data_IF_135364090517
#
_entry.id   IF_135364090517
#
_cell.length_a   1.000
_cell.length_b   1.000
_cell.length_c   1.000
_cell.angle_alpha   90.00
_cell.angle_beta   90.00
_cell.angle_gamma   90.00
#
_symmetry.space_group_name_H-M   'P 1'
#
loop_
_entity.id
_entity.type
_entity.pdbx_description
1 polymer ?
#
# COMPACT_ATOMS: atom_id res chain seq x y z
N UNK A 1 -8.44 8.37 -6.96
CA UNK A 1 -6.86 7.87 -6.82
C UNK A 1 -6.42 6.76 -5.66
N UNK A 2 -5.22 6.39 -6.25
CA UNK A 2 -4.39 5.80 -4.74
C UNK A 2 -4.02 6.50 -3.56
N UNK A 3 -4.88 7.05 -2.58
CA UNK A 3 -4.74 8.31 -1.23
C UNK A 3 -3.88 9.35 -1.49
N UNK A 4 -2.70 9.59 -2.69
CA UNK A 4 -1.98 10.61 -2.81
C UNK A 4 -2.21 11.70 -3.63
N UNK A 5 -2.91 12.82 -3.55
CA UNK A 5 -2.67 13.63 -4.98
C UNK A 5 -1.71 14.56 -4.52
N UNK A 6 -0.53 14.85 -3.75
CA UNK A 6 0.64 15.42 -3.42
C UNK A 6 1.37 14.92 -2.63
N UNK A 7 2.88 15.09 -2.89
CA UNK A 7 3.41 14.41 -2.13
C UNK A 7 4.19 15.12 -1.37
N UNK A 8 4.05 16.30 -1.87
CA UNK A 8 5.11 17.51 -0.63
C UNK A 8 4.07 17.77 0.80
N UNK A 9 2.97 17.42 0.57
CA UNK A 9 1.61 17.59 1.69
C UNK A 9 2.10 15.94 3.01
N UNK A 10 2.66 14.82 2.32
CA UNK A 10 2.84 13.69 3.09
C UNK A 10 3.74 13.27 3.35
N UNK A 11 5.41 14.19 3.26
CA UNK A 11 6.46 14.12 3.73
C UNK A 11 7.17 12.72 3.32
N UNK A 12 7.63 12.15 4.74
CA UNK A 12 8.23 10.70 4.23
C UNK A 12 7.50 9.65 3.59
N UNK A 13 5.98 9.87 4.46
CA UNK A 13 5.00 8.79 3.77
C UNK A 13 4.45 9.07 1.76
N UNK A 14 4.65 10.21 1.87
CA UNK A 14 4.65 10.31 0.01
C UNK A 14 6.17 9.96 -0.59
N UNK A 15 7.02 10.04 0.04
CA UNK A 15 8.40 9.22 -0.29
C UNK A 15 8.12 7.71 -0.60
N UNK A 16 7.81 7.15 0.60
CA UNK A 16 7.03 5.75 0.50
C UNK A 16 6.10 4.93 -0.81
N UNK A 17 5.45 6.13 -1.04
CA UNK A 17 4.01 5.55 -2.13
C UNK A 17 4.43 6.10 -3.47
N UNK A 18 5.21 7.18 -3.37
CA UNK A 18 5.84 7.03 -4.69
C UNK A 18 6.78 6.18 -5.16
N UNK A 19 8.29 5.41 -4.34
CA UNK A 19 8.43 3.94 -4.24
C UNK A 19 8.19 3.03 -4.78
N UNK A 20 6.48 2.96 -4.49
CA UNK A 20 5.63 1.91 -4.84
C UNK A 20 5.48 2.39 -6.94
N UNK A 21 5.03 3.02 -6.85
CA UNK A 21 4.92 3.82 -8.08
C UNK A 21 6.46 3.75 -9.18
N UNK A 22 7.50 3.44 -8.68
CA UNK A 22 8.72 3.45 -9.47
C UNK A 22 9.57 1.78 -9.79
N UNK A 23 8.18 0.79 -8.93
CA UNK A 23 8.79 -0.28 -8.77
C UNK A 23 8.48 -1.26 -10.00
N UNK A 24 8.90 -1.77 -10.92
CA UNK A 24 8.81 -2.90 -12.09
C UNK A 24 7.71 -3.31 -11.94
N UNK A 25 7.56 -3.94 -13.45
CA UNK A 25 6.23 -4.62 -13.22
C UNK A 25 6.26 -5.58 -14.68
N UNK A 26 5.47 -6.90 -14.84
CA UNK A 26 5.40 -7.09 -16.42
C UNK A 26 4.30 -6.36 -16.85
N UNK A 27 5.16 -5.83 -18.49
CA UNK A 27 4.52 -5.07 -18.99
C UNK A 27 4.35 -3.90 -18.42
N UNK A 28 4.93 -3.38 -17.53
CA UNK A 28 4.44 -2.06 -16.70
C UNK A 28 2.97 -1.94 -16.18
N UNK A 29 2.59 -3.00 -16.00
CA UNK A 29 1.23 -2.76 -15.54
C UNK A 29 0.87 -2.47 -14.30
N UNK A 30 1.54 -2.58 -13.21
CA UNK A 30 1.51 -1.80 -12.24
C UNK A 30 0.21 -2.10 -11.47
N UNK A 31 -0.09 -3.97 -11.41
CA UNK A 31 -0.76 -4.08 -10.75
C UNK A 31 -1.79 -3.64 -9.34
N UNK A 32 -1.01 -2.98 -8.72
CA UNK A 32 -0.82 -2.85 -7.42
C UNK A 32 -2.06 -1.71 -6.87
N UNK A 33 -2.55 -1.36 -5.75
CA UNK A 33 -2.88 -0.19 -5.46
C UNK A 33 -2.73 -0.16 -4.01
N UNK A 34 -2.87 1.04 -3.30
CA UNK A 34 -2.45 1.66 -1.57
C UNK A 34 -3.73 2.53 -1.32
N UNK A 35 -4.25 1.88 -0.36
CA UNK A 35 -5.08 2.92 0.48
C UNK A 35 -4.18 3.20 1.51
N UNK A 36 -4.24 4.46 2.20
CA UNK A 36 -3.37 4.95 3.11
C UNK A 36 -5.04 5.67 4.24
N UNK A 37 -4.67 4.70 5.19
CA UNK A 37 -5.48 5.26 6.49
C UNK A 37 -4.78 6.08 7.84
N UNK A 38 -5.31 7.20 8.34
CA UNK A 38 -4.54 7.38 9.46
C UNK A 38 -4.97 6.64 10.71
N UNK A 39 -4.02 6.61 11.70
CA UNK A 39 -4.13 5.68 12.75
C UNK A 39 -5.34 6.53 13.72
N UNK A 40 -6.27 5.98 14.06
CA UNK A 40 -7.55 7.02 14.75
C UNK A 40 -6.76 7.01 16.37
N UNK A 41 -6.41 5.81 16.54
CA UNK A 41 -5.21 6.11 18.03
C UNK A 41 -4.06 6.94 18.20
N UNK A 42 -3.48 7.41 16.88
CA UNK A 42 -2.19 8.05 16.93
C UNK A 42 -1.94 8.82 15.65
N UNK A 43 -2.59 9.93 15.37
CA UNK A 43 -2.62 10.86 14.50
C UNK A 43 -1.76 10.91 13.55
N UNK A 44 -0.08 10.81 14.00
CA UNK A 44 1.42 10.98 13.42
C UNK A 44 1.08 9.77 12.31
N UNK A 45 0.58 8.35 12.74
CA UNK A 45 0.67 7.09 12.27
C UNK A 45 -0.03 6.95 11.17
N UNK A 46 0.47 6.35 9.94
CA UNK A 46 -0.55 5.91 8.81
C UNK A 46 -0.62 3.96 8.86
N UNK A 47 -1.78 3.53 8.20
CA UNK A 47 -2.18 2.10 8.14
C UNK A 47 -2.14 2.76 6.26
N UNK A 48 -1.33 0.94 6.02
CA UNK A 48 -1.52 1.34 4.38
C UNK A 48 -1.69 -0.31 4.25
N UNK A 49 -3.28 -0.17 3.54
CA UNK A 49 -3.85 -1.53 2.74
C UNK A 49 -2.75 -1.73 1.13
N UNK A 50 -2.56 -2.75 0.80
CA UNK A 50 -2.03 -3.26 -0.52
C UNK A 50 -3.22 -4.43 -1.20
N UNK A 51 -3.53 -4.07 -2.18
CA UNK A 51 -4.40 -4.84 -3.05
C UNK A 51 -3.87 -4.62 -4.53
N UNK A 52 -4.23 -5.67 -5.16
CA UNK A 52 -3.95 -5.96 -6.61
C UNK A 52 -4.80 -6.26 -7.52
N UNK A 53 -4.92 -5.80 -8.83
CA UNK A 53 -6.05 -6.54 -9.75
C UNK A 53 -4.75 -7.50 -10.43
N UNK A 54 -5.83 -8.81 -10.19
CA UNK A 54 -5.52 -9.65 -11.72
C UNK A 54 -5.56 -9.43 -13.05
N UNK A 55 -6.71 -8.71 -13.31
CA UNK A 55 -6.63 -8.67 -14.72
C UNK A 55 -6.18 -7.96 -15.34
N UNK A 56 -5.16 -8.58 -16.52
CA UNK A 56 -4.43 -7.79 -17.33
C UNK A 56 -2.74 -8.02 -16.73
N UNK A 57 -2.84 -8.84 -15.64
CA UNK A 57 -1.19 -8.57 -15.06
C UNK A 57 -0.97 -10.43 -14.84
N UNK A 58 0.13 -10.41 -15.21
CA UNK A 58 0.46 -12.21 -15.47
C UNK A 58 1.00 -12.81 -13.86
N UNK A 59 1.75 -11.47 -13.22
CA UNK A 59 2.41 -12.00 -11.81
C UNK A 59 2.51 -11.23 -10.24
N UNK A 60 0.64 -10.42 -10.62
CA UNK A 60 0.07 -9.33 -10.05
C UNK A 60 0.48 -9.71 -8.77
N UNK A 61 0.65 -10.92 -8.00
CA UNK A 61 0.94 -11.39 -6.66
C UNK A 61 2.41 -10.93 -6.19
N UNK A 62 3.44 -10.91 -7.64
CA UNK A 62 4.85 -11.21 -7.02
C UNK A 62 5.04 -9.67 -7.43
N UNK A 63 4.50 -9.21 -8.17
CA UNK A 63 4.99 -7.47 -8.31
C UNK A 63 4.18 -6.87 -7.49
N UNK A 64 3.41 -6.99 -6.67
CA UNK A 64 3.10 -6.29 -5.05
C UNK A 64 3.55 -6.31 -4.58
N UNK A 65 3.90 -7.89 -4.39
CA UNK A 65 5.48 -8.15 -3.30
C UNK A 65 6.66 -7.29 -3.17
N UNK A 66 6.84 -6.93 -5.03
CA UNK A 66 8.12 -6.05 -4.97
C UNK A 66 8.10 -4.61 -4.55
N UNK A 67 6.84 -4.03 -4.90
CA UNK A 67 5.89 -2.91 -4.83
C UNK A 67 6.51 -2.69 -3.33
N UNK A 68 5.50 -3.61 -2.24
CA UNK A 68 5.28 -3.58 -0.88
C UNK A 68 6.91 -3.83 -0.18
N UNK A 69 7.83 -4.60 -1.13
CA UNK A 69 8.86 -4.57 -0.63
C UNK A 69 9.84 -2.84 -0.81
N UNK A 70 9.74 -2.49 -1.57
CA UNK A 70 10.68 -0.82 -1.83
C UNK A 70 9.74 0.32 -1.21
N UNK A 71 8.59 -0.03 -1.17
CA UNK A 71 7.57 0.40 0.15
C UNK A 71 7.99 0.65 1.30
N UNK A 72 8.92 -0.70 1.86
CA UNK A 72 9.19 -0.69 3.05
C UNK A 72 10.51 -0.26 3.21
N UNK A 73 11.60 -0.27 2.50
CA UNK A 73 12.72 -0.25 2.45
C UNK A 73 12.68 1.56 2.74
N UNK A 74 12.14 2.20 1.65
CA UNK A 74 12.33 3.80 1.96
C UNK A 74 11.76 4.92 2.71
N UNK A 75 10.50 3.68 3.45
CA UNK A 75 10.43 4.24 4.89
C UNK A 75 10.97 3.89 6.08
N UNK A 76 11.53 2.58 6.12
CA UNK A 76 12.53 2.22 7.19
C UNK A 76 13.97 3.49 7.36
N UNK A 77 14.26 3.44 5.86
CA UNK A 77 15.42 4.08 5.63
C UNK A 77 14.90 5.87 6.35
N UNK A 78 13.85 6.45 6.22
CA UNK A 78 13.15 7.29 6.63
C UNK A 78 13.27 7.66 8.47
N UNK A 79 13.41 6.48 9.08
CA UNK A 79 12.64 6.21 10.26
C UNK A 79 11.60 5.50 10.53
N UNK A 80 10.71 5.68 9.69
CA UNK A 80 9.12 5.22 9.83
C UNK A 80 9.38 3.78 9.37
N UNK A 81 9.26 3.14 10.93
CA UNK A 81 8.54 1.85 10.89
C UNK A 81 7.60 1.51 11.23
N UNK A 82 7.28 -0.27 11.04
CA UNK A 82 6.25 -0.92 10.74
C UNK A 82 5.78 -1.95 11.03
N UNK A 83 5.04 -2.71 10.68
CA UNK A 83 4.76 -4.31 10.62
C UNK A 83 3.60 -4.54 9.43
N UNK A 84 4.30 -4.96 8.95
CA UNK A 84 3.52 -5.80 7.64
C UNK A 84 2.88 -7.25 7.95
N UNK A 85 1.17 -7.61 7.93
CA UNK A 85 0.44 -8.43 8.08
C UNK A 85 -0.59 -8.78 7.12
N UNK A 86 -0.80 -9.86 7.12
CA UNK A 86 -1.99 -10.48 6.16
C UNK A 86 -3.24 -10.34 7.03
N UNK A 87 -4.16 -9.29 7.44
CA UNK A 87 -5.55 -8.79 7.94
C UNK A 87 -6.58 -10.06 7.16
N UNK A 88 -7.47 -9.91 7.55
CA UNK A 88 -8.43 -11.05 7.64
C UNK A 88 -9.85 -10.36 7.56
N UNK A 89 -10.73 -10.55 6.75
CA UNK A 89 -11.80 -9.68 7.22
C UNK A 89 -12.70 -9.65 8.30
N UNK A 90 -12.94 -8.88 9.07
CA UNK A 90 -13.19 -8.55 10.37
C UNK A 90 -12.14 -8.32 11.59
N UNK A 91 -10.73 -8.31 10.82
CA UNK A 91 -9.74 -7.38 11.94
C UNK A 91 -10.20 -6.35 12.01
N UNK A 92 -9.21 -5.95 13.01
CA UNK A 92 -9.16 -4.29 13.24
C UNK A 92 -7.89 -3.82 12.24
N UNK A 93 -8.75 -2.97 11.85
CA UNK A 93 -7.92 -1.99 10.43
C UNK A 93 -8.39 -2.50 9.26
N UNK A 94 -9.23 -3.67 9.17
CA UNK A 94 -9.32 -4.33 7.57
C UNK A 94 -10.15 -3.20 6.49
N UNK A 95 -9.99 -2.81 5.61
CA UNK A 95 -10.44 -1.69 4.37
C UNK A 95 -11.94 -2.20 4.77
N UNK A 96 -12.51 -1.05 4.30
CA UNK A 96 -13.72 -1.55 3.52
C UNK A 96 -13.91 -0.83 2.25
N UNK A 97 -13.96 -1.92 1.55
CA UNK A 97 -13.71 -1.91 0.06
C UNK A 97 -14.89 -1.23 -0.61
N UNK A 98 -15.33 0.03 -1.11
CA UNK A 98 -16.61 0.91 -1.67
C UNK A 98 -16.95 -0.04 -3.42
N UNK A 99 -17.82 -0.40 -4.19
CA UNK A 99 -18.60 -0.85 -5.34
C UNK A 99 -17.41 -0.51 -6.16
N UNK A 100 -16.48 1.03 -6.48
CA UNK A 100 -15.91 1.08 -7.46
C UNK A 100 -14.33 0.41 -7.30
N UNK A 101 -14.17 -0.36 -5.97
CA UNK A 101 -12.97 -1.49 -5.96
C UNK A 101 -13.11 -2.73 -6.43
N UNK A 102 -14.37 -2.92 -7.09
CA UNK A 102 -14.69 -4.71 -7.46
C UNK A 102 -13.64 -5.07 -8.52
N UNK A 103 -12.92 -6.02 -8.07
CA UNK A 103 -12.23 -6.80 -8.35
C UNK A 103 -10.43 -6.71 -7.57
N UNK A 104 -10.62 -6.14 -7.25
CA UNK A 104 -9.45 -5.76 -6.18
C UNK A 104 -8.96 -6.87 -5.59
N UNK A 105 -8.27 -7.76 -5.26
CA UNK A 105 -7.78 -8.96 -4.40
C UNK A 105 -6.25 -8.45 -3.35
N UNK A 106 -6.95 -8.33 -1.91
CA UNK A 106 -6.03 -8.08 -0.63
C UNK A 106 -4.89 -8.55 -0.72
N UNK A 107 -4.11 -7.95 -0.04
CA UNK A 107 -2.28 -8.28 -0.39
C UNK A 107 -2.01 -8.51 0.99
N UNK A 108 -1.69 -6.95 1.56
CA UNK A 108 -1.54 -6.87 3.11
C UNK A 108 -1.35 -5.86 3.72
N UNK A 109 -1.42 -5.59 5.06
CA UNK A 109 -1.57 -4.05 5.95
C UNK A 109 -0.05 -4.37 6.32
N UNK A 110 0.24 -2.87 5.99
CA UNK A 110 1.48 -2.35 6.67
C UNK A 110 1.34 -1.20 7.48
N UNK A 111 1.43 -1.82 8.92
CA UNK A 111 1.10 -1.14 10.27
C UNK A 111 2.40 -0.03 11.13
N UNK A 112 2.14 1.14 11.24
CA UNK A 112 3.19 1.93 11.65
C UNK A 112 3.31 1.79 13.35
N UNK A 113 4.59 1.53 13.57
CA UNK A 113 4.62 0.98 14.80
C UNK A 113 5.07 2.19 15.78
#
# INVERSE_FOLDING_TARGET
GNGIENKEEWGDIGNGVEAVHWCPSGMNSQPWRVFVVENAADTSKHIFHFFFKKFGAFYAENECGIAISNFRFVLEQSGRNGKLSILQKGDEHFPELVETDEGLTYAATWIET
#
